data_IF_541554050796
#
_entry.id   IF_541554050796
#
_cell.length_a   1.000
_cell.length_b   1.000
_cell.length_c   1.000
_cell.angle_alpha   90.00
_cell.angle_beta   90.00
_cell.angle_gamma   90.00
#
_symmetry.space_group_name_H-M   'P 1'
#
loop_
_entity.id
_entity.type
_entity.pdbx_description
1 polymer ?
#
# COMPACT_ATOMS: atom_id res chain seq x y z
N UNK A 1 0.83 63.95 22.82
CA UNK A 1 0.54 64.16 24.10
C UNK A 1 -0.83 64.41 24.52
N UNK A 2 -1.75 63.18 25.36
CA UNK A 2 -2.66 63.41 26.02
C UNK A 2 -4.19 63.50 24.83
N UNK A 3 -4.87 62.55 25.05
CA UNK A 3 -6.16 61.72 25.81
C UNK A 3 -7.43 62.18 25.47
N UNK A 4 -8.10 61.65 25.19
CA UNK A 4 -9.64 61.30 25.50
C UNK A 4 -10.30 59.81 24.80
N UNK A 5 -10.92 59.39 25.73
CA UNK A 5 -11.74 58.35 25.62
C UNK A 5 -12.97 58.39 25.20
N UNK A 6 -13.05 57.39 23.84
CA UNK A 6 -14.93 57.18 23.20
C UNK A 6 -14.90 55.91 23.05
N UNK A 7 -15.70 55.21 24.09
CA UNK A 7 -16.93 54.24 24.03
C UNK A 7 -17.68 54.25 22.84
N UNK A 8 -17.82 52.95 22.00
CA UNK A 8 -19.00 52.90 21.12
C UNK A 8 -19.21 51.33 20.94
N UNK A 9 -20.83 51.36 21.67
CA UNK A 9 -21.14 50.54 21.76
C UNK A 9 -21.93 49.88 20.70
N UNK A 10 -21.91 48.47 20.69
CA UNK A 10 -22.48 47.63 19.27
C UNK A 10 -23.77 48.21 18.67
N UNK A 11 -24.57 48.19 17.71
CA UNK A 11 -26.14 47.52 17.65
C UNK A 11 -26.46 46.78 16.86
N UNK A 12 -26.88 45.53 17.39
CA UNK A 12 -28.11 44.83 17.36
C UNK A 12 -29.72 45.51 17.46
N UNK A 13 -30.14 45.50 16.67
CA UNK A 13 -31.35 44.41 16.49
C UNK A 13 -31.55 43.98 14.91
N UNK A 14 -31.61 43.02 14.30
CA UNK A 14 -32.94 42.34 12.93
C UNK A 14 -33.10 41.05 13.42
N UNK A 15 -33.99 40.68 13.79
CA UNK A 15 -34.76 39.27 14.02
C UNK A 15 -35.36 38.78 12.42
N UNK A 16 -34.86 37.47 11.79
CA UNK A 16 -35.35 37.24 10.84
C UNK A 16 -35.81 35.77 11.32
N UNK A 17 -37.25 35.67 11.51
CA UNK A 17 -37.87 34.39 11.82
C UNK A 17 -37.58 33.30 10.95
N UNK A 18 -37.28 32.41 10.60
CA UNK A 18 -37.42 31.09 10.09
C UNK A 18 -38.77 30.28 10.09
N UNK A 19 -39.16 30.19 8.76
CA UNK A 19 -39.95 28.91 8.87
C UNK A 19 -39.85 27.13 9.22
N UNK A 20 -40.83 26.83 10.06
CA UNK A 20 -40.93 25.37 11.05
C UNK A 20 -40.49 24.39 9.77
N UNK A 21 -39.26 23.86 10.10
CA UNK A 21 -38.88 22.35 9.65
C UNK A 21 -39.74 21.39 10.18
N UNK A 22 -41.68 21.22 9.99
CA UNK A 22 -42.42 20.19 10.22
C UNK A 22 -43.01 19.18 8.85
N UNK A 23 -42.18 19.46 8.18
CA UNK A 23 -42.68 18.35 6.78
C UNK A 23 -41.65 17.42 6.30
N UNK A 24 -40.34 17.19 7.20
CA UNK A 24 -39.65 15.69 6.47
C UNK A 24 -39.45 14.88 7.48
N UNK A 25 -40.12 14.95 8.64
CA UNK A 25 -39.96 14.15 9.20
C UNK A 25 -41.42 12.82 9.46
N UNK A 26 -42.45 13.34 8.87
CA UNK A 26 -43.52 12.59 8.16
C UNK A 26 -43.35 11.58 6.82
N UNK A 27 -42.36 11.70 6.45
CA UNK A 27 -41.89 10.37 5.41
C UNK A 27 -40.77 10.13 5.44
N UNK A 28 -39.24 10.08 6.75
CA UNK A 28 -38.66 9.25 7.34
C UNK A 28 -39.56 8.48 7.67
N UNK A 29 -40.28 8.79 8.63
CA UNK A 29 -41.36 7.46 9.35
C UNK A 29 -41.92 6.47 8.48
N UNK A 30 -42.14 6.95 7.42
CA UNK A 30 -43.17 6.06 6.69
C UNK A 30 -42.03 4.51 5.88
N UNK A 31 -41.03 4.93 5.77
CA UNK A 31 -39.46 4.29 5.21
C UNK A 31 -39.57 3.52 6.14
N UNK A 32 -39.35 3.96 7.85
CA UNK A 32 -38.61 3.00 8.40
C UNK A 32 -39.91 1.85 9.24
N UNK A 33 -41.06 2.23 9.22
CA UNK A 33 -41.99 1.20 9.71
C UNK A 33 -42.19 0.53 8.07
N UNK A 34 -42.25 0.25 7.22
CA UNK A 34 -41.87 -0.62 6.01
C UNK A 34 -40.71 -1.56 6.10
N UNK A 35 -40.04 -1.45 7.24
CA UNK A 35 -38.81 -2.63 6.96
C UNK A 35 -38.85 -2.98 8.38
N UNK A 36 -39.57 -3.06 9.44
CA UNK A 36 -39.84 -4.06 10.52
C UNK A 36 -41.21 -3.87 10.74
N UNK A 37 -41.87 -5.17 10.42
CA UNK A 37 -42.86 -6.19 11.02
C UNK A 37 -42.91 -6.97 12.16
N UNK A 38 -42.96 -7.41 12.96
CA UNK A 38 -43.09 -8.55 13.90
C UNK A 38 -44.26 -9.62 13.46
N UNK A 39 -43.56 -10.65 13.59
CA UNK A 39 -44.18 -12.49 14.11
C UNK A 39 -45.17 -12.47 13.33
N UNK A 40 -44.30 -13.87 12.77
CA UNK A 40 -45.09 -15.15 12.78
C UNK A 40 -44.37 -16.20 13.17
N UNK A 41 -44.18 -17.16 14.00
CA UNK A 41 -43.88 -18.60 14.23
C UNK A 41 -44.22 -19.50 13.38
N UNK A 42 -43.51 -20.39 12.74
CA UNK A 42 -43.26 -21.73 11.90
C UNK A 42 -43.24 -21.26 10.53
N UNK A 43 -41.59 -21.68 10.59
CA UNK A 43 -41.41 -23.05 10.40
C UNK A 43 -39.81 -23.55 10.74
N UNK A 44 -40.08 -24.20 12.00
CA UNK A 44 -38.99 -24.89 12.68
C UNK A 44 -39.57 -26.89 11.60
N UNK A 45 -39.07 -27.41 10.73
CA UNK A 45 -38.64 -28.23 9.97
C UNK A 45 -37.68 -27.65 8.48
N UNK A 46 -36.26 -28.28 9.11
CA UNK A 46 -35.32 -28.49 8.07
C UNK A 46 -34.25 -28.43 9.11
N UNK A 47 -34.62 -28.79 10.27
CA UNK A 47 -32.79 -29.30 10.57
C UNK A 47 -32.49 -30.66 9.81
N UNK A 48 -31.41 -30.30 9.12
CA UNK A 48 -30.32 -31.65 8.43
C UNK A 48 -29.72 -30.49 7.16
N UNK A 49 -28.45 -30.24 6.81
CA UNK A 49 -28.08 -30.16 5.60
C UNK A 49 -27.78 -28.06 5.77
N UNK A 50 -27.54 -27.46 6.94
CA UNK A 50 -26.32 -26.23 6.17
C UNK A 50 -25.10 -27.14 6.52
N UNK A 51 -24.05 -27.84 5.44
CA UNK A 51 -23.12 -28.03 5.51
C UNK A 51 -22.41 -27.31 5.87
N UNK A 52 -21.73 -27.57 7.24
CA UNK A 52 -20.63 -26.47 7.40
C UNK A 52 -19.31 -26.93 6.41
N UNK A 53 -19.80 -26.25 5.69
CA UNK A 53 -18.50 -26.69 4.59
C UNK A 53 -17.23 -25.96 5.00
N UNK A 54 -16.60 -26.91 5.21
CA UNK A 54 -14.74 -26.28 6.10
C UNK A 54 -14.60 -24.84 5.63
N UNK A 55 -14.14 -24.11 6.33
CA UNK A 55 -13.72 -23.05 5.89
C UNK A 55 -12.61 -23.26 5.05
N UNK A 56 -12.68 -22.98 3.78
CA UNK A 56 -11.26 -23.30 2.71
C UNK A 56 -10.42 -22.33 3.13
N UNK A 57 -9.15 -22.93 4.57
CA UNK A 57 -8.11 -21.72 4.78
C UNK A 57 -6.99 -22.61 3.98
N UNK A 58 -6.95 -22.99 2.68
CA UNK A 58 -5.72 -22.65 2.07
C UNK A 58 -5.40 -20.96 1.84
N UNK A 59 -4.29 -20.97 1.47
CA UNK A 59 -3.46 -19.67 1.07
C UNK A 59 -2.72 -20.12 -0.23
N UNK A 60 -2.93 -19.47 -1.24
CA UNK A 60 -2.32 -18.71 -2.20
C UNK A 60 -1.81 -17.79 -3.17
N UNK A 61 -0.69 -17.23 -3.50
CA UNK A 61 -0.09 -16.36 -4.01
C UNK A 61 0.14 -16.49 -5.38
N UNK A 62 -0.47 -15.57 -6.71
CA UNK A 62 -0.65 -15.52 -8.24
C UNK A 62 0.71 -14.28 -7.97
N UNK A 63 1.48 -14.39 -8.37
CA UNK A 63 2.51 -13.06 -8.26
C UNK A 63 3.88 -13.91 -9.48
N UNK A 64 4.60 -12.57 -9.46
CA UNK A 64 6.14 -12.70 -10.46
C UNK A 64 7.27 -12.71 -9.64
N UNK A 65 8.36 -13.85 -9.85
CA UNK A 65 9.09 -13.35 -9.07
C UNK A 65 10.26 -11.73 -9.34
N UNK A 66 9.64 -11.03 -10.26
CA UNK A 66 10.11 -9.50 -10.86
C UNK A 66 9.76 -8.51 -10.60
N UNK A 67 8.04 -9.04 -10.07
CA UNK A 67 7.36 -8.14 -9.60
C UNK A 67 7.51 -7.15 -8.55
N UNK A 68 7.64 -6.21 -7.79
CA UNK A 68 8.09 -5.54 -6.45
C UNK A 68 6.69 -5.10 -5.86
N UNK A 69 5.67 -5.64 -6.32
CA UNK A 69 4.16 -5.79 -5.95
C UNK A 69 4.00 -7.08 -4.83
N UNK A 70 5.00 -8.24 -5.81
CA UNK A 70 4.61 -9.58 -5.16
C UNK A 70 5.02 -9.52 -4.19
N UNK A 71 6.81 -9.15 -4.00
CA UNK A 71 7.51 -9.13 -3.12
C UNK A 71 6.80 -8.32 -1.66
N UNK A 72 5.90 -7.18 -1.60
CA UNK A 72 5.14 -6.84 -0.27
C UNK A 72 4.27 -7.99 0.20
N UNK A 73 3.63 -8.65 -0.63
CA UNK A 73 2.93 -9.78 0.18
C UNK A 73 3.53 -11.19 0.39
N UNK A 74 4.45 -11.27 -0.21
CA UNK A 74 5.58 -12.41 0.21
C UNK A 74 6.43 -11.94 1.62
N UNK A 75 6.96 -10.85 1.82
CA UNK A 75 7.07 -10.38 2.91
C UNK A 75 6.56 -10.61 4.12
N UNK A 76 5.52 -9.90 3.77
CA UNK A 76 3.96 -9.92 4.64
C UNK A 76 3.83 -11.14 5.12
N UNK A 77 3.58 -12.03 4.06
CA UNK A 77 2.95 -13.29 4.67
C UNK A 77 4.13 -14.13 5.65
N UNK A 78 5.32 -14.15 5.07
CA UNK A 78 6.72 -14.32 5.51
C UNK A 78 6.83 -14.37 7.35
N UNK A 79 6.66 -12.60 7.46
CA UNK A 79 6.67 -11.95 8.77
C UNK A 79 5.59 -12.55 9.65
N UNK A 80 4.32 -13.05 9.10
CA UNK A 80 3.34 -13.81 9.72
C UNK A 80 3.53 -15.64 9.87
N UNK A 81 4.72 -16.32 9.24
CA UNK A 81 4.75 -17.39 9.28
C UNK A 81 3.29 -17.97 8.30
N UNK A 82 2.82 -18.00 7.69
CA UNK A 82 1.85 -17.78 6.69
C UNK A 82 2.59 -19.00 5.67
N UNK A 83 2.13 -20.70 5.65
CA UNK A 83 2.06 -21.43 4.66
C UNK A 83 1.25 -20.99 3.36
N UNK A 84 1.63 -20.84 2.09
CA UNK A 84 1.04 -20.89 0.87
C UNK A 84 1.57 -21.06 -0.19
N UNK A 85 0.88 -21.62 -1.49
CA UNK A 85 0.96 -22.47 -2.43
C UNK A 85 1.62 -21.11 -3.12
N UNK A 86 2.69 -20.58 -3.87
CA UNK A 86 2.96 -19.47 -4.95
C UNK A 86 2.96 -20.03 -6.12
N UNK A 87 1.64 -19.55 -7.09
CA UNK A 87 1.39 -19.63 -8.50
C UNK A 87 2.15 -18.87 -9.12
N UNK A 88 3.33 -18.65 -9.83
CA UNK A 88 4.49 -17.93 -10.21
C UNK A 88 3.55 -17.58 -11.67
N UNK A 89 3.69 -16.73 -12.30
CA UNK A 89 3.33 -15.83 -13.71
C UNK A 89 4.61 -15.63 -13.99
N UNK A 90 5.16 -16.38 -14.76
CA UNK A 90 6.15 -16.35 -15.41
C UNK A 90 6.69 -15.03 -16.47
N UNK A 91 5.74 -14.86 -17.31
CA UNK A 91 5.21 -13.92 -18.46
C UNK A 91 3.97 -12.96 -18.02
N UNK A 92 4.42 -11.88 -16.61
CA UNK A 92 3.30 -10.99 -16.53
C UNK A 92 3.44 -10.11 -17.68
N UNK A 93 4.30 -9.74 -18.65
CA UNK A 93 4.27 -9.09 -19.39
C UNK A 93 3.09 -8.98 -20.81
N UNK A 94 3.56 -10.44 -21.05
CA UNK A 94 2.93 -10.83 -22.31
C UNK A 94 1.64 -11.68 -22.70
N UNK A 95 1.84 -12.38 -21.19
CA UNK A 95 0.85 -13.85 -21.13
C UNK A 95 0.21 -14.12 -19.96
N UNK A 96 -1.47 -13.70 -19.91
CA UNK A 96 -1.16 -13.99 -18.24
C UNK A 96 -2.37 -14.98 -18.05
N UNK A 97 -2.12 -15.93 -16.88
CA UNK A 97 -2.80 -16.73 -17.11
C UNK A 97 -4.51 -17.17 -16.59
N UNK A 98 -5.33 -17.84 -17.32
CA UNK A 98 -6.84 -17.97 -16.73
C UNK A 98 -6.95 -18.00 -15.48
N UNK A 99 -6.26 -18.25 -14.33
CA UNK A 99 -6.22 -18.20 -12.97
C UNK A 99 -6.14 -16.51 -12.68
N UNK A 100 -5.22 -15.84 -13.02
CA UNK A 100 -4.81 -14.63 -12.69
C UNK A 100 -6.53 -13.68 -13.15
N UNK A 101 -6.69 -13.85 -14.40
CA UNK A 101 -7.71 -13.28 -15.58
C UNK A 101 -8.93 -13.22 -14.69
N UNK A 102 -9.20 -14.65 -13.85
CA UNK A 102 -10.50 -14.76 -12.97
C UNK A 102 -10.42 -14.14 -11.77
N UNK A 103 -9.13 -14.12 -11.37
CA UNK A 103 -8.92 -14.09 -10.16
C UNK A 103 -8.74 -12.46 -9.41
N UNK A 104 -8.49 -11.48 -10.78
CA UNK A 104 -8.38 -10.25 -10.78
C UNK A 104 -8.99 -10.02 -11.94
N UNK A 105 -10.57 -9.97 -12.35
CA UNK A 105 -11.11 -9.46 -13.49
C UNK A 105 -10.82 -8.04 -14.13
N UNK A 106 -10.47 -6.92 -13.08
CA UNK A 106 -10.56 -5.55 -13.27
C UNK A 106 -9.14 -5.44 -13.60
N UNK A 107 -7.80 -5.60 -12.57
CA UNK A 107 -7.17 -4.95 -13.35
C UNK A 107 -6.14 -6.09 -14.44
N UNK A 108 -6.73 -7.16 -13.76
CA UNK A 108 -5.40 -8.27 -14.29
C UNK A 108 -3.96 -8.34 -13.96
N UNK A 109 -3.95 -7.99 -12.99
CA UNK A 109 -2.12 -7.64 -12.25
C UNK A 109 -2.43 -8.21 -11.27
N UNK A 110 -0.56 -9.19 -11.01
CA UNK A 110 -0.60 -9.30 -9.88
C UNK A 110 0.28 -7.97 -8.93
N UNK A 111 0.17 -8.42 -7.55
CA UNK A 111 -0.23 -9.89 -6.36
C UNK A 111 -1.96 -9.90 -6.51
N UNK A 112 -2.14 -11.47 -6.47
CA UNK A 112 -3.54 -11.91 -5.94
C UNK A 112 -3.18 -12.49 -4.94
N UNK A 113 -3.63 -12.65 -3.35
CA UNK A 113 -3.68 -13.53 -2.71
C UNK A 113 -4.82 -14.13 -2.69
N UNK A 114 -4.93 -15.61 -2.46
CA UNK A 114 -5.93 -15.99 -2.95
C UNK A 114 -6.71 -16.92 -1.40
N UNK A 115 -7.60 -16.58 -0.59
CA UNK A 115 -7.40 -17.23 0.54
C UNK A 115 -8.89 -17.83 0.68
N UNK A 116 -8.74 -19.28 0.92
CA UNK A 116 -9.88 -20.12 0.76
C UNK A 116 -10.86 -20.07 -0.91
N UNK A 117 -11.90 -19.26 -0.86
CA UNK A 117 -12.65 -19.02 -2.23
C UNK A 117 -12.60 -17.30 -2.55
N UNK A 118 -11.93 -16.57 -1.99
CA UNK A 118 -11.88 -14.93 -1.77
C UNK A 118 -10.99 -14.74 -2.62
N UNK A 119 -10.97 -13.72 -2.97
CA UNK A 119 -9.40 -13.19 -4.11
C UNK A 119 -9.17 -11.46 -3.01
N UNK A 120 -8.21 -11.35 -2.95
CA UNK A 120 -7.84 -10.15 -2.75
C UNK A 120 -6.35 -9.52 -3.33
N UNK A 121 -7.05 -8.76 -3.83
CA UNK A 121 -6.13 -7.72 -5.05
C UNK A 121 -5.70 -6.26 -4.37
N UNK A 122 -4.35 -5.89 -5.19
CA UNK A 122 -4.05 -4.68 -4.85
C UNK A 122 -2.67 -5.07 -3.59
N UNK A 123 -1.92 -5.09 -3.87
CA UNK A 123 -0.35 -5.15 -2.87
C UNK A 123 -0.41 -5.01 -1.33
N UNK A 124 -0.76 -3.31 -1.05
CA UNK A 124 -1.08 -2.66 0.06
C UNK A 124 -1.83 -3.19 1.10
N UNK A 125 -3.33 -3.96 -0.03
CA UNK A 125 -4.44 -4.13 0.15
C UNK A 125 -4.40 -5.51 1.50
N UNK A 126 -3.86 -6.39 0.36
CA UNK A 126 -2.87 -7.74 0.33
C UNK A 126 -2.29 -8.05 1.76
N UNK A 127 -1.12 -6.61 2.08
CA UNK A 127 -0.49 -6.42 3.10
C UNK A 127 -1.05 -6.30 4.47
N UNK A 128 -2.12 -5.52 4.22
CA UNK A 128 -2.90 -5.32 5.55
C UNK A 128 -4.10 -6.17 5.80
N UNK A 129 -4.46 -7.01 5.21
CA UNK A 129 -5.39 -8.13 4.76
C UNK A 129 -4.61 -9.09 5.82
N UNK A 130 -2.96 -9.33 5.19
CA UNK A 130 -2.27 -10.72 6.12
C UNK A 130 -1.87 -10.11 7.39
N UNK A 131 -1.66 -8.51 7.59
CA UNK A 131 -1.80 -8.24 9.51
C UNK A 131 -3.07 -8.29 9.74
N UNK A 132 -4.48 -8.35 9.69
CA UNK A 132 -5.07 -8.47 10.32
C UNK A 132 -6.22 -9.28 10.00
N UNK A 133 -5.97 -10.82 9.15
CA UNK A 133 -6.52 -12.03 9.22
C UNK A 133 -5.13 -12.72 10.21
N UNK A 134 -4.12 -12.83 10.40
CA UNK A 134 -2.85 -13.29 10.88
C UNK A 134 -2.55 -12.46 12.81
N UNK A 135 -3.38 -11.84 13.00
CA UNK A 135 -3.19 -11.41 14.28
C UNK A 135 -2.58 -11.63 14.91
N UNK A 136 -2.31 -12.56 15.55
CA UNK A 136 -1.26 -13.63 16.37
C UNK A 136 0.00 -13.56 16.26
N UNK A 137 0.63 -12.91 14.67
CA UNK A 137 1.85 -12.77 14.63
C UNK A 137 2.13 -11.38 14.40
N UNK A 138 3.70 -10.92 14.38
CA UNK A 138 4.35 -9.66 14.67
C UNK A 138 3.40 -9.11 13.54
N UNK A 139 3.11 -7.45 14.38
CA UNK A 139 2.51 -6.75 13.92
C UNK A 139 3.32 -5.86 12.77
N UNK A 140 2.29 -5.52 11.42
CA UNK A 140 3.36 -4.66 10.27
C UNK A 140 2.88 -3.63 10.65
N UNK A 141 1.53 -3.08 10.51
CA UNK A 141 0.98 -1.73 10.93
C UNK A 141 1.27 -1.36 12.27
N UNK A 142 1.41 -0.29 12.92
CA UNK A 142 1.85 0.47 14.01
C UNK A 142 0.26 0.44 14.61
N UNK A 143 0.34 0.09 16.04
CA UNK A 143 -1.05 0.07 16.69
C UNK A 143 -1.94 1.32 17.09
N UNK A 144 -1.03 2.30 16.80
CA UNK A 144 -1.68 4.01 17.51
C UNK A 144 -2.51 4.26 15.79
N UNK A 145 -3.77 4.99 15.90
CA UNK A 145 -3.99 5.20 14.68
C UNK A 145 -3.80 5.87 13.34
N UNK A 146 -2.80 7.61 14.30
CA UNK A 146 -2.20 8.41 13.73
C UNK A 146 -0.80 7.70 13.14
N UNK A 147 -0.07 7.15 13.96
CA UNK A 147 1.22 6.40 13.13
C UNK A 147 0.58 5.36 12.06
N UNK A 148 -0.60 4.81 12.27
CA UNK A 148 -1.16 3.97 10.91
C UNK A 148 -1.52 4.83 10.08
N UNK A 149 -1.76 6.19 10.15
CA UNK A 149 -2.44 6.95 9.29
C UNK A 149 -0.93 7.69 8.31
N UNK A 150 -0.24 7.79 9.31
CA UNK A 150 1.22 8.11 8.25
C UNK A 150 1.92 7.01 7.28
N UNK A 151 1.81 5.62 8.16
CA UNK A 151 2.47 4.67 7.23
C UNK A 151 1.83 4.83 6.10
N UNK A 152 0.60 4.60 5.94
CA UNK A 152 -0.58 4.66 4.58
C UNK A 152 -0.07 5.74 3.77
N UNK A 153 0.02 6.85 4.56
CA UNK A 153 0.39 8.27 3.26
C UNK A 153 1.92 8.29 3.18
N UNK A 154 2.47 7.75 3.92
CA UNK A 154 4.30 7.42 3.07
C UNK A 154 3.95 6.45 1.99
N UNK A 155 2.97 4.95 2.20
CA UNK A 155 3.20 4.31 1.32
C UNK A 155 2.64 4.74 -0.30
N UNK A 156 1.22 5.64 0.26
CA UNK A 156 0.97 6.31 -1.39
C UNK A 156 1.90 6.93 -1.97
N UNK A 157 2.61 7.88 -0.99
CA UNK A 157 3.77 9.02 -1.71
C UNK A 157 4.95 7.67 -2.10
N UNK A 158 4.92 6.29 -1.74
CA UNK A 158 6.04 5.83 -2.70
C UNK A 158 5.40 5.38 -3.92
N UNK A 159 4.15 4.75 -3.64
CA UNK A 159 3.43 4.30 -5.08
C UNK A 159 3.14 5.60 -6.45
N UNK A 160 2.92 6.87 -5.65
CA UNK A 160 2.39 7.65 -6.78
C UNK A 160 3.53 8.85 -6.95
N UNK A 161 4.31 9.35 -6.36
CA UNK A 161 5.57 10.15 -6.73
C UNK A 161 6.60 9.67 -6.96
N UNK A 162 6.75 7.97 -6.27
CA UNK A 162 8.48 7.64 -6.31
C UNK A 162 8.55 6.96 -7.23
N UNK A 163 7.76 6.03 -7.50
CA UNK A 163 7.35 5.31 -8.76
C UNK A 163 7.24 6.08 -10.24
N UNK A 164 5.97 7.11 -9.38
CA UNK A 164 6.00 8.26 -11.26
C UNK A 164 7.24 8.98 -11.47
N UNK A 165 8.31 9.27 -10.59
CA UNK A 165 9.20 9.50 -11.08
C UNK A 165 10.56 8.47 -11.92
N UNK A 166 10.22 7.68 -11.15
CA UNK A 166 11.27 6.55 -11.59
C UNK A 166 10.81 5.76 -12.77
N UNK A 167 8.95 5.90 -13.31
CA UNK A 167 8.91 5.83 -14.64
C UNK A 167 9.27 6.78 -15.84
N UNK A 168 9.12 8.04 -15.43
CA UNK A 168 9.48 8.99 -16.31
C UNK A 168 10.94 9.22 -16.47
N UNK A 169 11.88 8.47 -15.41
CA UNK A 169 12.98 8.47 -15.74
C UNK A 169 13.70 7.09 -16.81
N UNK A 170 12.78 6.40 -16.60
CA UNK A 170 12.85 5.10 -17.89
C UNK A 170 11.95 5.47 -19.13
N UNK A 171 11.43 6.21 -18.96
CA UNK A 171 10.27 6.57 -20.17
C UNK A 171 10.60 7.80 -20.79
N UNK A 172 11.79 8.63 -20.50
CA UNK A 172 12.43 9.82 -21.14
C UNK A 172 13.38 9.96 -22.15
N UNK A 173 12.54 10.38 -23.48
CA UNK A 173 12.64 10.14 -24.98
C UNK A 173 14.15 10.93 -25.13
N UNK A 174 14.39 12.11 -24.52
CA UNK A 174 15.82 12.83 -24.14
C UNK A 174 16.56 13.10 -23.03
N UNK A 175 17.78 13.59 -23.30
CA UNK A 175 18.55 14.02 -21.60
C UNK A 175 17.73 15.10 -21.23
N UNK A 176 17.24 15.53 -22.20
CA UNK A 176 16.81 16.95 -21.09
C UNK A 176 15.46 16.15 -20.31
N UNK A 177 14.70 15.82 -20.57
CA UNK A 177 13.32 15.17 -19.81
C UNK A 177 14.58 14.14 -19.11
N UNK A 178 15.22 13.06 -19.21
CA UNK A 178 15.73 12.36 -18.38
C UNK A 178 16.29 12.97 -16.98
N UNK A 179 17.45 13.95 -17.00
CA UNK A 179 17.75 15.18 -16.19
C UNK A 179 16.45 15.51 -15.38
N UNK A 180 16.11 16.19 -16.03
CA UNK A 180 14.67 16.40 -15.14
C UNK A 180 13.77 15.62 -14.24
N UNK A 181 13.59 14.44 -14.59
CA UNK A 181 13.35 13.54 -13.73
C UNK A 181 14.14 12.64 -12.84
N UNK A 182 15.39 13.04 -13.08
CA UNK A 182 16.13 12.12 -12.08
C UNK A 182 16.53 13.11 -11.20
N UNK A 183 16.11 14.52 -11.64
CA UNK A 183 16.20 15.25 -10.40
C UNK A 183 15.10 15.42 -9.52
N UNK A 184 14.01 15.27 -10.08
CA UNK A 184 12.44 14.96 -9.34
C UNK A 184 12.58 13.21 -8.48
N UNK A 185 13.52 12.19 -9.08
CA UNK A 185 13.38 11.28 -8.25
C UNK A 185 14.24 11.28 -7.02
N UNK A 186 15.42 12.56 -7.14
CA UNK A 186 16.43 12.71 -6.11
C UNK A 186 15.53 13.68 -4.88
N UNK A 187 14.86 14.51 -5.23
CA UNK A 187 13.52 15.21 -4.51
C UNK A 187 13.23 14.46 -3.68
N UNK A 188 12.18 13.34 -4.26
CA UNK A 188 11.48 12.13 -3.65
C UNK A 188 12.39 11.53 -2.76
N UNK A 189 13.59 10.88 -2.68
CA UNK A 189 14.30 10.29 -2.00
C UNK A 189 14.85 11.30 -0.56
N UNK A 190 14.95 12.51 -1.05
CA UNK A 190 15.53 13.10 -0.13
C UNK A 190 14.53 13.26 0.81
N UNK A 191 13.30 13.35 0.53
CA UNK A 191 12.07 13.63 1.19
C UNK A 191 11.59 11.88 2.12
N UNK A 192 11.87 10.70 1.43
CA UNK A 192 11.65 9.81 1.87
C UNK A 192 12.49 9.74 3.32
N UNK A 193 14.19 10.03 3.00
CA UNK A 193 15.08 10.21 3.66
C UNK A 193 14.67 10.98 5.48
N UNK A 194 13.96 12.04 4.92
CA UNK A 194 13.87 12.65 6.41
C UNK A 194 12.45 11.88 6.64
N UNK A 195 11.71 11.24 5.98
CA UNK A 195 10.35 10.29 6.95
C UNK A 195 11.32 9.45 7.66
N UNK A 196 12.37 8.58 6.85
CA UNK A 196 13.10 7.69 7.41
C UNK A 196 13.57 7.74 8.73
N UNK A 197 14.21 8.90 8.82
CA UNK A 197 14.76 9.90 10.21
C UNK A 197 14.06 9.76 10.87
N UNK A 198 12.90 10.71 10.88
CA UNK A 198 11.68 10.85 11.92
C UNK A 198 11.04 9.69 12.27
N UNK A 199 10.82 8.69 11.52
CA UNK A 199 10.21 7.40 11.89
C UNK A 199 11.32 6.19 12.46
N UNK A 200 12.19 6.04 12.00
CA UNK A 200 12.62 4.80 12.44
C UNK A 200 13.58 4.77 14.01
N UNK A 201 13.53 6.08 14.79
CA UNK A 201 14.04 6.51 15.86
C UNK A 201 15.62 5.68 15.89
N UNK A 202 16.11 5.76 15.17
CA UNK A 202 17.59 5.18 14.73
C UNK A 202 17.48 3.30 14.91
N UNK A 203 16.70 2.71 14.97
CA UNK A 203 16.56 1.48 15.10
C UNK A 203 16.56 0.61 13.84
N UNK A 204 16.64 0.91 13.07
CA UNK A 204 16.95 0.72 11.21
C UNK A 204 16.07 0.16 10.45
N UNK A 205 14.73 0.44 10.66
CA UNK A 205 13.45 0.37 10.20
C UNK A 205 12.72 1.62 10.29
N UNK A 206 11.75 1.69 8.96
CA UNK A 206 10.25 2.69 9.34
C UNK A 206 9.54 1.94 10.49
N UNK A 207 9.54 0.84 10.27
CA UNK A 207 8.76 0.41 11.53
C UNK A 207 9.41 0.54 12.98
N UNK A 208 10.82 0.84 13.34
CA UNK A 208 11.36 0.86 13.99
C UNK A 208 12.84 0.00 14.36
N UNK A 209 12.34 -1.16 14.93
CA UNK A 209 12.98 -2.14 15.94
C UNK A 209 13.35 -3.59 14.13
N UNK A 210 11.57 -3.52 13.70
CA UNK A 210 11.24 -4.37 12.71
C UNK A 210 10.54 -4.00 11.64
N UNK A 211 10.80 -4.69 10.79
CA UNK A 211 10.34 -4.48 9.29
C UNK A 211 8.76 -3.86 9.58
N UNK A 212 8.19 -3.14 9.09
CA UNK A 212 6.69 -2.70 9.11
C UNK A 212 6.27 -2.05 7.83
N UNK A 213 4.96 -1.58 8.57
CA UNK A 213 4.17 -1.42 6.81
C UNK A 213 4.88 -0.57 6.00
N UNK A 214 5.50 0.12 6.13
CA UNK A 214 6.25 1.51 5.06
C UNK A 214 7.69 0.53 4.37
N UNK A 215 8.17 -0.44 5.49
CA UNK A 215 9.70 -0.73 4.92
C UNK A 215 9.29 -1.79 3.67
N UNK A 216 8.00 -2.40 3.90
CA UNK A 216 7.48 -3.68 2.74
C UNK A 216 7.03 -2.72 1.75
N UNK A 217 6.58 -1.38 1.91
CA UNK A 217 5.96 -0.33 0.93
C UNK A 217 7.75 0.18 0.18
N UNK A 218 8.47 0.85 0.77
CA UNK A 218 9.55 0.95 0.51
C UNK A 218 10.45 -0.09 -0.26
N UNK A 219 10.77 -1.13 0.25
CA UNK A 219 11.09 -2.25 -0.59
C UNK A 219 10.97 -2.32 -1.81
N UNK A 220 9.87 -2.52 -2.25
CA UNK A 220 9.57 -2.06 -3.61
C UNK A 220 10.33 -1.51 -4.56
N UNK A 221 11.09 -0.01 -4.60
CA UNK A 221 11.90 0.60 -4.80
C UNK A 221 13.23 0.06 -5.42
N UNK A 222 14.02 -0.69 -4.16
CA UNK A 222 15.04 -0.82 -4.41
C UNK A 222 15.24 -1.97 -5.52
N UNK A 223 14.58 -2.42 -6.20
CA UNK A 223 14.79 -3.04 -8.09
C UNK A 223 14.95 -2.30 -9.05
N UNK A 224 13.80 -0.98 -8.90
CA UNK A 224 13.79 -0.39 -9.82
C UNK A 224 15.18 0.94 -10.01
N UNK A 225 15.48 1.27 -8.47
CA UNK A 225 16.50 2.23 -8.13
C UNK A 225 17.45 1.43 -9.14
N UNK A 226 17.96 0.29 -8.35
CA UNK A 226 19.21 -0.39 -8.74
C UNK A 226 19.38 -0.75 -10.92
N UNK A 227 18.16 -0.84 -11.15
CA UNK A 227 18.14 -1.01 -12.55
C UNK A 227 18.66 0.30 -13.35
N UNK A 228 18.09 1.68 -12.79
CA UNK A 228 18.56 2.71 -13.34
C UNK A 228 19.83 3.21 -13.33
N UNK A 229 20.14 2.96 -12.22
CA UNK A 229 21.75 3.63 -11.67
C UNK A 229 22.22 2.14 -12.54
N UNK A 230 22.34 1.29 -13.28
CA UNK A 230 22.99 0.53 -13.69
C UNK A 230 23.20 1.04 -15.11
N UNK A 231 21.96 1.56 -16.05
CA UNK A 231 21.96 1.94 -17.29
C UNK A 231 22.38 3.38 -17.26
N UNK A 232 21.57 4.16 -16.22
CA UNK A 232 22.26 5.85 -16.65
C UNK A 232 23.24 5.99 -15.89
N UNK A 233 24.10 5.37 -14.73
CA UNK A 233 25.51 5.75 -14.51
C UNK A 233 25.24 6.77 -13.38
N UNK A 234 24.06 7.09 -13.11
CA UNK A 234 23.61 8.51 -12.01
C UNK A 234 23.51 7.17 -10.95
N UNK A 235 24.11 7.57 -9.68
CA UNK A 235 23.33 7.17 -8.25
C UNK A 235 22.24 8.22 -7.83
N UNK A 236 21.62 7.48 -7.53
CA UNK A 236 20.34 8.45 -6.60
C UNK A 236 20.21 8.14 -5.35
N UNK A 237 20.69 6.77 -4.46
CA UNK A 237 20.65 6.63 -3.11
C UNK A 237 21.87 7.24 -3.16
N UNK A 238 22.76 8.33 -2.03
CA UNK A 238 23.92 8.72 -1.96
C UNK A 238 24.20 9.25 -0.33
N UNK A 239 25.02 8.90 -0.02
CA UNK A 239 25.84 9.16 1.00
C UNK A 239 25.97 10.60 1.88
N UNK A 240 25.66 11.34 0.83
CA UNK A 240 25.30 13.19 1.16
C UNK A 240 23.65 13.12 1.76
N UNK A 241 23.04 12.98 0.98
CA UNK A 241 21.53 12.83 0.70
C UNK A 241 20.66 12.01 1.09
N UNK A 242 20.98 10.27 1.22
CA UNK A 242 20.24 9.56 1.79
C UNK A 242 20.99 8.39 2.12
N UNK A 243 21.74 9.04 3.44
CA UNK A 243 22.58 7.98 4.10
C UNK A 243 21.82 6.75 4.93
N UNK A 244 20.62 7.10 5.79
CA UNK A 244 19.81 6.77 6.29
C UNK A 244 19.22 5.24 5.31
N UNK A 245 18.31 5.81 4.21
CA UNK A 245 18.06 4.58 3.09
C UNK A 245 19.22 3.43 2.96
N UNK A 246 20.19 4.12 2.84
CA UNK A 246 21.61 3.53 2.42
C UNK A 246 21.40 2.44 3.36
N UNK A 247 21.69 2.37 4.11
CA UNK A 247 21.56 1.42 5.66
C UNK A 247 20.63 0.44 5.60
N UNK A 248 19.66 1.37 6.03
CA UNK A 248 18.34 0.66 5.89
C UNK A 248 18.02 -0.28 4.58
N UNK A 249 18.29 -0.18 3.04
CA UNK A 249 18.65 -1.04 1.98
C UNK A 249 19.30 -1.99 2.34
N UNK A 250 20.26 -1.80 2.87
CA UNK A 250 21.12 -3.11 3.27
C UNK A 250 20.50 -3.63 4.39
N UNK A 251 20.04 -3.50 5.26
CA UNK A 251 19.19 -4.50 6.76
C UNK A 251 17.85 -4.90 5.85
N UNK A 252 17.54 -3.96 5.16
CA UNK A 252 16.39 -4.57 4.65
C UNK A 252 16.36 -5.86 3.70
N UNK A 253 17.17 -5.53 2.67
CA UNK A 253 18.19 -6.89 1.54
C UNK A 253 18.78 -8.23 2.60
N UNK A 254 19.03 -8.00 3.76
CA UNK A 254 19.27 -8.88 4.44
C UNK A 254 18.46 -9.53 5.46
N UNK A 255 17.53 -9.01 5.44
CA UNK A 255 16.50 -9.73 6.30
C UNK A 255 15.75 -11.11 6.61
N UNK A 256 15.26 -11.92 6.98
CA UNK A 256 14.86 -13.26 6.82
C UNK A 256 14.27 -13.63 6.38
N UNK A 257 13.32 -12.57 6.44
CA UNK A 257 11.83 -12.05 5.91
C UNK A 257 11.62 -11.92 4.17
N UNK A 258 12.68 -11.65 3.95
CA UNK A 258 13.11 -10.76 2.65
C UNK A 258 14.26 -11.16 1.68
N UNK A 259 15.27 -11.44 2.04
CA UNK A 259 16.60 -12.50 1.09
C UNK A 259 15.82 -13.42 0.89
N UNK A 260 14.54 -14.12 0.86
CA UNK A 260 14.54 -15.31 -0.10
C UNK A 260 13.92 -15.14 -1.37
N UNK A 261 13.45 -13.61 -1.25
CA UNK A 261 12.38 -12.90 -2.19
C UNK A 261 12.82 -11.49 -3.16
N UNK A 262 14.11 -11.26 -2.47
CA UNK A 262 14.38 -9.85 -3.08
C UNK A 262 15.37 -10.68 -4.57
N UNK A 263 14.68 -10.27 -5.60
CA UNK A 263 15.96 -10.44 -6.62
C UNK A 263 17.53 -9.60 -6.73
N UNK A 264 17.97 -10.38 -7.01
CA UNK A 264 19.74 -9.72 -7.21
C UNK A 264 19.85 -7.90 -7.81
N UNK A 265 20.70 -7.39 -8.11
CA UNK A 265 20.53 -6.69 -8.81
C UNK A 265 21.01 -6.93 -10.25
N UNK A 266 21.83 -8.19 -10.24
CA UNK A 266 22.09 -9.00 -11.86
C UNK A 266 20.52 -8.95 -12.29
N UNK A 267 20.32 -9.96 -11.31
CA UNK A 267 18.52 -10.78 -11.97
C UNK A 267 17.38 -9.24 -12.33
N UNK A 268 17.59 -8.49 -11.52
CA UNK A 268 16.60 -7.02 -12.19
C UNK A 268 17.49 -6.29 -13.24
N UNK A 269 18.42 -6.38 -13.07
CA UNK A 269 19.10 -5.81 -14.42
C UNK A 269 18.74 -7.20 -15.71
N UNK A 270 19.06 -8.09 -15.67
CA UNK A 270 18.61 -9.10 -16.58
C UNK A 270 17.45 -8.99 -17.09
N UNK A 271 16.57 -9.09 -16.51
CA UNK A 271 14.65 -8.70 -16.65
C UNK A 271 14.58 -7.48 -17.47
N UNK A 272 15.22 -6.45 -16.72
CA UNK A 272 15.05 -5.02 -17.28
C UNK A 272 15.38 -4.84 -18.90
N UNK A 273 16.60 -5.69 -19.28
CA UNK A 273 17.13 -5.84 -20.55
C UNK A 273 16.14 -6.76 -21.64
N UNK A 274 15.87 -7.51 -20.92
CA UNK A 274 14.64 -8.30 -21.74
C UNK A 274 13.50 -7.95 -21.91
N UNK A 275 12.89 -6.98 -20.65
CA UNK A 275 11.57 -6.43 -20.55
C UNK A 275 11.52 -5.16 -22.29
N UNK A 276 13.11 -4.48 -21.62
CA UNK A 276 12.76 -3.18 -22.66
C UNK A 276 13.78 -3.11 -23.97
N UNK A 277 13.65 -4.38 -24.54
CA UNK A 277 14.86 -5.06 -25.49
C UNK A 277 16.18 -4.47 -25.84
N UNK A 278 16.81 -4.08 -24.20
CA UNK A 278 18.02 -3.41 -24.31
C UNK A 278 19.40 -4.52 -24.13
N UNK A 279 20.26 -4.72 -25.11
CA UNK A 279 21.51 -5.68 -24.69
C UNK A 279 22.53 -5.34 -23.77
#
# INVERSE_FOLDING_TARGET
>A
MRHTKRESRLPFPFVYTFPRLSSYSHQLTLLYKHTHSPNSVKDQINHKENTQMAQNDTVKLIGSWSSPYALRARVALHLKSVKYEYLDEPDVLNAKSELLLKSNPIYKKVPVLIHGDVSICESLNIVQYVDEAWSSGPSILPSHPYERANARFWALFVDDKIFGALDAVGGAKDDEGRMAAAGKLMECLATLEEAFQKSSKGLGFFGGENIGFLDIACGTILGPVSVIEAFSGVKFLREETTPGLIKWAEKFRAHEAVKPYMPTVEEFIAFAKKKFGVE
#
